data_IF_152256670850
#
_entry.id   IF_152256670850
#
_cell.length_a   1.000
_cell.length_b   1.000
_cell.length_c   1.000
_cell.angle_alpha   90.00
_cell.angle_beta   90.00
_cell.angle_gamma   90.00
#
_symmetry.space_group_name_H-M   'P 1'
#
loop_
_entity.id
_entity.type
_entity.pdbx_description
1 polymer ?
#
# COMPACT_ATOMS: atom_id res chain seq x y z
N UNK A 1 -3.62 -4.04 4.35
CA UNK A 1 -2.32 -2.62 4.31
C UNK A 1 -1.60 -3.31 3.83
N UNK A 2 -1.30 -2.85 2.56
CA UNK A 2 0.19 -3.60 2.40
C UNK A 2 1.23 -2.28 3.38
N UNK A 3 2.58 -3.17 3.26
CA UNK A 3 3.33 -3.34 4.22
C UNK A 3 3.89 -1.86 4.06
N UNK A 4 4.59 -1.67 2.95
CA UNK A 4 5.27 -0.53 2.06
C UNK A 4 3.79 0.97 2.10
N UNK A 5 2.40 0.63 2.29
CA UNK A 5 1.46 1.76 2.83
C UNK A 5 1.74 2.04 4.28
N UNK A 6 1.86 1.30 4.82
CA UNK A 6 1.98 1.21 6.62
C UNK A 6 3.33 2.22 6.77
N UNK A 7 4.62 1.59 5.94
CA UNK A 7 5.38 2.43 5.93
C UNK A 7 5.57 3.86 6.00
N UNK A 8 4.79 4.14 4.46
CA UNK A 8 4.31 5.60 4.37
C UNK A 8 3.84 6.29 5.47
N UNK A 9 2.55 5.80 5.85
CA UNK A 9 1.88 6.32 6.69
C UNK A 9 2.33 6.76 7.86
N UNK A 10 3.39 5.65 8.34
CA UNK A 10 4.36 5.95 9.52
C UNK A 10 5.25 7.27 9.49
N UNK A 11 5.95 6.95 8.05
CA UNK A 11 6.63 8.44 7.93
C UNK A 11 5.59 9.83 8.26
N UNK A 12 4.36 9.98 7.60
CA UNK A 12 3.26 10.98 6.92
C UNK A 12 3.66 11.17 9.06
N UNK A 13 2.72 10.51 9.92
CA UNK A 13 2.88 10.57 11.04
C UNK A 13 4.01 11.33 11.86
N UNK A 14 5.33 10.59 11.85
CA UNK A 14 6.82 11.38 12.13
C UNK A 14 7.10 12.40 11.94
N UNK A 15 6.51 12.89 10.50
CA UNK A 15 6.90 14.21 9.97
C UNK A 15 5.61 15.24 10.58
N UNK A 16 4.70 14.82 11.41
CA UNK A 16 3.44 15.33 11.41
C UNK A 16 3.40 15.88 12.78
N UNK A 17 4.57 15.21 13.89
CA UNK A 17 5.10 15.41 15.41
C UNK A 17 4.01 14.21 16.01
N UNK A 18 3.64 13.42 15.34
CA UNK A 18 2.55 12.21 15.70
C UNK A 18 0.81 12.74 16.09
N UNK A 19 1.05 13.95 15.17
CA UNK A 19 -0.49 14.12 15.36
C UNK A 19 -1.01 13.61 14.00
N UNK A 20 -2.23 12.96 14.26
CA UNK A 20 -3.18 12.11 13.03
C UNK A 20 -3.93 13.48 12.27
N UNK A 21 -4.29 14.55 12.92
CA UNK A 21 -5.03 15.69 12.12
C UNK A 21 -4.35 16.06 11.42
N UNK A 22 -2.93 16.18 12.19
CA UNK A 22 -1.96 17.10 10.67
C UNK A 22 -1.60 16.12 9.14
N UNK A 23 -1.62 14.64 9.22
CA UNK A 23 -1.45 14.07 8.54
C UNK A 23 -2.90 14.17 7.33
N UNK A 24 -4.14 14.18 7.94
CA UNK A 24 -5.24 14.46 7.09
C UNK A 24 -5.31 16.08 6.73
N UNK A 25 -5.51 16.68 7.43
CA UNK A 25 -4.91 18.42 6.95
C UNK A 25 -3.81 19.15 6.19
N UNK A 26 -2.68 18.03 5.96
CA UNK A 26 -1.54 18.69 5.52
C UNK A 26 -1.63 19.54 4.45
N UNK A 27 -0.95 20.10 4.55
CA UNK A 27 -1.24 21.66 3.30
C UNK A 27 0.05 21.39 2.50
N UNK A 28 0.77 20.22 2.52
CA UNK A 28 2.09 20.33 1.30
C UNK A 28 1.33 19.13 0.42
N UNK A 29 0.88 19.52 -0.41
CA UNK A 29 -0.07 18.98 -1.90
C UNK A 29 0.81 18.40 -2.77
N UNK A 30 1.90 19.18 -2.94
CA UNK A 30 3.35 18.97 -3.72
C UNK A 30 4.09 17.87 -3.69
N UNK A 31 3.74 17.15 -2.05
CA UNK A 31 4.62 16.07 -1.32
C UNK A 31 4.21 14.68 -2.18
N UNK A 32 5.39 13.56 -2.79
CA UNK A 32 5.59 12.41 -3.03
C UNK A 32 4.47 11.43 -2.70
N UNK A 33 4.63 11.94 -1.22
CA UNK A 33 3.91 10.71 -0.16
C UNK A 33 2.69 11.21 -0.18
N UNK A 34 1.84 12.07 -0.52
CA UNK A 34 0.49 13.10 -0.21
C UNK A 34 -1.03 11.97 -0.80
N UNK A 35 -0.73 11.35 -1.59
CA UNK A 35 -1.48 10.48 -2.13
C UNK A 35 -1.48 9.47 -1.79
N UNK A 36 -0.54 9.09 -0.40
CA UNK A 36 -0.71 7.57 0.05
C UNK A 36 -0.30 7.73 2.05
N UNK A 37 -1.06 9.54 1.98
CA UNK A 37 -0.46 9.60 3.80
C UNK A 37 -1.38 8.87 4.44
N UNK A 38 -2.49 8.23 3.98
CA UNK A 38 -3.33 7.48 4.58
C UNK A 38 -3.52 6.07 4.73
N UNK A 39 -2.30 5.54 4.37
CA UNK A 39 -2.12 4.14 4.16
C UNK A 39 -2.37 3.51 2.96
N UNK A 40 -3.58 4.50 1.88
CA UNK A 40 -3.81 3.60 0.84
C UNK A 40 -3.44 3.76 -0.35
N UNK A 41 -3.54 2.96 -1.57
CA UNK A 41 -3.07 3.38 -2.86
C UNK A 41 -3.92 3.68 -3.94
N UNK A 42 -4.30 5.12 -4.10
CA UNK A 42 -5.27 5.89 -4.99
C UNK A 42 -5.23 5.04 -6.22
N UNK A 43 -3.87 4.16 -6.82
CA UNK A 43 -4.22 3.57 -8.10
C UNK A 43 -4.56 2.32 -8.10
N UNK A 44 -5.08 1.90 -6.85
CA UNK A 44 -4.99 0.21 -6.42
C UNK A 44 -6.63 -0.26 -6.85
N UNK A 45 -6.90 -0.49 -8.65
CA UNK A 45 -7.59 -1.26 -9.07
C UNK A 45 -8.42 -2.56 -8.37
N UNK A 46 -7.87 -3.05 -7.26
CA UNK A 46 -7.48 -4.21 -6.46
C UNK A 46 -9.52 -4.35 -5.96
N UNK A 47 -10.40 -4.52 -6.77
CA UNK A 47 -11.59 -5.23 -6.44
C UNK A 47 -11.59 -6.55 -5.67
N UNK A 48 -11.42 -6.69 -4.48
CA UNK A 48 -11.95 -8.35 -4.07
C UNK A 48 -10.77 -8.83 -3.93
N UNK A 49 -11.01 -10.11 -3.01
CA UNK A 49 -9.76 -11.28 -2.57
C UNK A 49 -9.63 -11.39 -3.66
N UNK A 50 -8.28 -11.42 -4.53
CA UNK A 50 -7.36 -11.87 -5.47
C UNK A 50 -8.24 -13.35 -5.91
N UNK A 51 -7.87 -13.50 -7.26
CA UNK A 51 -8.24 -15.05 -7.59
C UNK A 51 -7.23 -15.98 -6.57
N UNK A 52 -7.66 -16.43 -5.84
CA UNK A 52 -6.34 -17.30 -4.77
C UNK A 52 -6.03 -18.74 -5.36
N UNK A 53 -6.88 -18.89 -6.48
CA UNK A 53 -6.88 -20.29 -7.09
C UNK A 53 -5.98 -20.17 -8.50
N UNK A 54 -6.16 -19.42 -9.22
CA UNK A 54 -5.52 -18.71 -10.22
C UNK A 54 -4.03 -18.50 -9.72
N UNK A 55 -3.42 -18.37 -8.53
CA UNK A 55 -2.63 -17.75 -7.39
C UNK A 55 -2.06 -19.09 -7.23
N UNK A 56 -2.40 -19.97 -6.23
CA UNK A 56 -2.43 -21.57 -6.70
C UNK A 56 -1.94 -22.19 -7.82
N UNK A 57 -2.31 -22.17 -8.54
CA UNK A 57 -2.27 -22.20 -10.26
C UNK A 57 -0.99 -22.26 -10.89
N UNK A 58 -0.77 -20.35 -10.33
CA UNK A 58 0.76 -20.45 -11.14
C UNK A 58 1.50 -20.79 -9.90
N UNK A 59 1.46 -20.90 -9.05
CA UNK A 59 2.72 -21.61 -8.12
C UNK A 59 3.29 -22.82 -8.28
N UNK A 60 1.80 -23.56 -8.65
CA UNK A 60 2.13 -25.39 -9.05
C UNK A 60 3.18 -25.67 -10.10
N UNK A 61 2.89 -24.45 -11.27
CA UNK A 61 3.27 -24.42 -12.45
C UNK A 61 4.72 -24.48 -12.43
N UNK A 62 4.74 -23.20 -11.59
CA UNK A 62 6.42 -22.53 -11.17
C UNK A 62 6.64 -23.37 -10.45
N UNK A 63 6.24 -24.44 -10.07
CA UNK A 63 7.38 -25.56 -9.18
C UNK A 63 7.16 -27.05 -10.67
N UNK A 64 6.75 -26.77 -11.25
CA UNK A 64 6.58 -28.53 -12.15
C UNK A 64 7.89 -28.03 -13.58
N UNK A 65 7.89 -26.50 -13.82
CA UNK A 65 8.52 -25.88 -15.19
C UNK A 65 10.16 -25.92 -14.33
N UNK A 66 10.60 -26.43 -13.36
CA UNK A 66 12.35 -26.25 -12.61
C UNK A 66 12.82 -27.46 -12.86
N UNK A 67 12.21 -28.05 -13.73
CA UNK A 67 12.71 -29.38 -13.60
C UNK A 67 12.78 -29.87 -14.88
#
# INVERSE_FOLDING_TARGET
MSIILKAIRSKCLDCSGGQIDEVRECTIQNCTLYPYRMGRNPFSNRKGPGNIEALKKYRENQAKNKE
#
